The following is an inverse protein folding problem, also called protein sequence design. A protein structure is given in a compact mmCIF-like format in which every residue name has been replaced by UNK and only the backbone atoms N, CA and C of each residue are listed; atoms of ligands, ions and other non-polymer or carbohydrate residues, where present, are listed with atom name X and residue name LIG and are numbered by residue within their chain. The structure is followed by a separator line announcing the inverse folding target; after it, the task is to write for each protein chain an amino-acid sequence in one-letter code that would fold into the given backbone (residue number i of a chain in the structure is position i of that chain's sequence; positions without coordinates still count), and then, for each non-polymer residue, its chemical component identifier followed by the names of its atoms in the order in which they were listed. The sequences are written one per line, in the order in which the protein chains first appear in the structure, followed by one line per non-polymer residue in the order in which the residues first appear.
data_IF_199438171679
#
_entry.id   IF_199438171679
#
_cell.length_a   1.000
_cell.length_b   1.000
_cell.length_c   1.000
_cell.angle_alpha   90.00
_cell.angle_beta   90.00
_cell.angle_gamma   90.00
#
_symmetry.space_group_name_H-M   'P 1'
#
loop_
_entity.id
_entity.type
_entity.pdbx_description
1 polymer ?
#
# COMPACT_ATOMS: atom_id res chain seq x y z
N UNK A 1 13.27 -18.16 -2.08
CA UNK A 1 12.03 -19.24 -1.71
C UNK A 1 11.10 -19.63 -2.82
N UNK A 2 11.57 -20.80 -3.27
CA UNK A 2 10.48 -21.55 -4.17
C UNK A 2 9.24 -21.75 -3.69
N UNK A 3 8.29 -21.87 -4.15
CA UNK A 3 7.34 -22.31 -3.59
C UNK A 3 7.10 -23.54 -4.35
N UNK A 4 5.99 -24.37 -3.74
CA UNK A 4 6.02 -26.17 -4.41
C UNK A 4 4.97 -25.83 -5.09
N UNK A 5 5.86 -26.37 -6.64
CA UNK A 5 4.75 -26.92 -7.44
C UNK A 5 3.63 -25.58 -8.12
N UNK A 6 3.68 -24.65 -8.04
CA UNK A 6 3.11 -23.45 -9.00
C UNK A 6 2.45 -23.58 -10.41
N UNK A 7 2.45 -24.27 -11.17
CA UNK A 7 1.97 -24.28 -12.41
C UNK A 7 0.55 -23.42 -12.55
N UNK A 8 -0.14 -23.24 -11.74
CA UNK A 8 -1.66 -22.92 -11.82
C UNK A 8 -1.80 -21.70 -11.82
N UNK A 9 -0.99 -20.42 -11.09
CA UNK A 9 -0.88 -18.77 -11.48
C UNK A 9 0.40 -18.28 -11.14
N UNK A 10 0.95 -17.44 -11.94
CA UNK A 10 2.05 -17.15 -12.37
C UNK A 10 2.05 -15.68 -11.66
N UNK A 11 0.27 -15.08 -11.71
CA UNK A 11 0.25 -13.58 -11.30
C UNK A 11 -0.98 -13.64 -10.06
N UNK A 12 -1.19 -12.41 -8.95
CA UNK A 12 -1.98 -12.14 -8.46
C UNK A 12 -3.44 -12.07 -8.73
N UNK A 13 -3.97 -11.50 -9.89
CA UNK A 13 -4.90 -11.24 -10.90
C UNK A 13 -5.62 -12.54 -11.14
N UNK A 14 -4.55 -13.42 -11.76
CA UNK A 14 -4.67 -14.64 -12.22
C UNK A 14 -5.87 -15.79 -11.11
N UNK A 15 -5.41 -15.30 -9.86
CA UNK A 15 -6.02 -16.29 -8.46
C UNK A 15 -7.26 -14.95 -8.57
N UNK A 16 -7.36 -13.82 -8.14
CA UNK A 16 -8.58 -13.20 -8.23
C UNK A 16 -9.24 -13.33 -8.70
N UNK A 17 -9.53 -13.49 -10.66
CA UNK A 17 -10.19 -13.92 -11.00
C UNK A 17 -10.81 -15.64 -11.54
N UNK A 18 -9.75 -16.24 -10.53
CA UNK A 18 -10.28 -17.69 -10.09
C UNK A 18 -11.21 -17.55 -8.88
N UNK A 19 -10.90 -16.92 -8.08
CA UNK A 19 -11.81 -16.31 -6.97
C UNK A 19 -13.03 -16.53 -6.98
N UNK A 20 -13.07 -15.06 -7.88
CA UNK A 20 -14.72 -14.11 -8.08
C UNK A 20 -15.33 -15.66 -8.95
N UNK A 21 -14.57 -16.50 -9.82
CA UNK A 21 -15.59 -17.63 -10.00
C UNK A 21 -16.65 -18.75 -9.22
N UNK A 22 -16.14 -18.84 -8.05
CA UNK A 22 -16.30 -19.71 -6.91
C UNK A 22 -17.64 -19.23 -5.72
N UNK A 23 -17.69 -17.35 -5.98
CA UNK A 23 -18.35 -17.00 -5.18
C UNK A 23 -18.59 -15.31 -5.41
N UNK A 24 -19.06 -14.35 -4.52
CA UNK A 24 -19.01 -13.20 -4.29
C UNK A 24 -18.20 -12.79 -3.22
N UNK A 25 -17.05 -13.25 -2.92
CA UNK A 25 -15.53 -12.84 -1.63
C UNK A 25 -15.61 -11.49 -1.98
N UNK A 26 -15.44 -10.88 -1.20
CA UNK A 26 -14.40 -9.39 -0.54
C UNK A 26 -13.54 -9.76 -1.12
N UNK A 27 -12.74 -9.18 -1.86
CA UNK A 27 -10.89 -9.45 -1.65
C UNK A 27 -10.23 -8.41 -1.65
N UNK A 28 -9.44 -8.76 -1.30
CA UNK A 28 -8.01 -7.52 -0.58
C UNK A 28 -7.05 -8.10 -1.38
N UNK A 29 -6.18 -6.44 -1.84
CA UNK A 29 -5.41 -7.27 -2.76
C UNK A 29 -4.06 -5.91 -1.92
N UNK A 30 -2.84 -6.21 -2.18
CA UNK A 30 -1.46 -5.52 -1.84
C UNK A 30 -1.48 -4.53 -2.74
N UNK A 31 -0.52 -3.44 -2.37
CA UNK A 31 -0.23 -2.40 -3.71
C UNK A 31 1.08 -1.57 -2.75
N UNK A 32 1.90 -1.31 -3.73
CA UNK A 32 3.17 -0.74 -3.19
C UNK A 32 3.65 0.74 -3.76
N UNK A 33 3.02 1.96 -3.25
CA UNK A 33 3.09 2.92 -3.49
C UNK A 33 4.74 3.34 -3.94
N UNK A 34 5.53 2.90 -3.53
CA UNK A 34 7.00 3.25 -3.45
C UNK A 34 7.68 1.79 -4.62
N UNK A 35 6.89 0.82 -5.24
CA UNK A 35 7.13 0.16 -6.19
C UNK A 35 7.42 -1.07 -5.39
N UNK A 36 7.50 -1.99 -6.34
CA UNK A 36 7.40 -3.65 -5.49
C UNK A 36 9.05 -3.59 -6.00
N UNK A 37 9.93 -4.16 -5.38
CA UNK A 37 11.40 -4.53 -4.71
C UNK A 37 11.62 -5.56 -6.10
N UNK A 38 10.93 -6.27 -6.73
CA UNK A 38 11.39 -6.91 -8.02
C UNK A 38 10.92 -6.35 -9.41
N UNK A 39 10.38 -5.14 -9.00
CA UNK A 39 10.29 -5.09 -10.49
C UNK A 39 11.12 -3.61 -10.59
N UNK A 40 12.07 -3.92 -12.05
CA UNK A 40 12.58 -2.86 -12.88
C UNK A 40 12.18 -1.07 -13.18
N UNK A 41 11.15 -1.52 -12.99
CA UNK A 41 10.11 -0.51 -13.61
C UNK A 41 8.86 -0.07 -13.05
N UNK A 42 8.45 1.05 -12.39
CA UNK A 42 7.65 1.19 -11.65
C UNK A 42 5.86 1.14 -12.79
N UNK A 43 6.61 1.61 -14.07
CA UNK A 43 4.75 1.55 -14.67
C UNK A 43 4.59 -0.04 -15.32
N UNK A 44 5.42 -1.06 -15.10
CA UNK A 44 5.03 -2.22 -15.01
C UNK A 44 4.41 -2.70 -13.43
N UNK A 45 4.56 -1.87 -12.47
CA UNK A 45 3.71 -1.90 -11.27
C UNK A 45 2.44 -1.69 -11.46
N UNK A 46 2.26 -0.17 -11.53
CA UNK A 46 1.08 0.60 -12.03
C UNK A 46 0.33 -0.53 -12.88
N UNK A 47 0.24 -1.19 -14.36
CA UNK A 47 -0.24 -2.20 -14.92
C UNK A 47 -0.89 -3.24 -14.11
N UNK A 48 0.04 -3.96 -13.86
CA UNK A 48 -0.07 -5.22 -12.83
C UNK A 48 -1.19 -5.03 -11.90
N UNK A 49 -1.04 -3.66 -11.57
CA UNK A 49 -2.21 -3.52 -10.21
C UNK A 49 -3.15 -3.21 -10.95
N UNK A 50 -3.63 -2.42 -11.81
CA UNK A 50 -4.47 -2.23 -13.01
C UNK A 50 -5.03 -3.65 -13.32
N UNK A 51 -4.24 -4.26 -13.53
CA UNK A 51 -4.95 -5.81 -14.08
C UNK A 51 -5.85 -6.29 -13.04
N UNK A 52 -5.10 -6.44 -11.31
CA UNK A 52 -5.48 -6.73 -10.43
C UNK A 52 -7.01 -5.90 -10.17
N UNK A 53 -6.79 -4.95 -10.12
CA UNK A 53 -8.40 -3.96 -9.73
C UNK A 53 -8.83 -4.39 -10.58
N UNK A 54 -9.08 -4.27 -12.17
CA UNK A 54 -9.76 -5.26 -13.42
C UNK A 54 -10.44 -6.31 -13.05
N UNK A 55 -9.87 -7.06 -12.58
CA UNK A 55 -10.13 -8.53 -11.91
C UNK A 55 -11.02 -8.47 -10.61
N UNK A 56 -11.72 -7.69 -10.15
CA UNK A 56 -12.27 -7.56 -9.32
C UNK A 56 -12.25 -7.85 -7.49
N UNK A 57 -10.66 -6.93 -7.51
CA UNK A 57 -10.35 -6.74 -6.42
C UNK A 57 -11.27 -5.21 -5.23
N UNK A 58 -11.87 -5.70 -4.68
CA UNK A 58 -12.61 -4.89 -3.93
C UNK A 58 -12.43 -3.48 -2.92
N UNK A 59 -10.58 -3.99 -2.48
CA UNK A 59 -10.03 -3.29 -1.98
C UNK A 59 -8.92 -3.21 -1.98
N UNK A 60 -7.95 -2.30 -1.90
CA UNK A 60 -6.12 -2.41 -2.00
C UNK A 60 -5.38 -1.69 -0.32
N UNK A 61 -4.80 -2.51 -0.31
CA UNK A 61 -3.44 -2.46 1.10
C UNK A 61 -2.45 -2.04 0.59
N UNK A 62 -1.85 -0.83 1.28
CA UNK A 62 -0.59 -0.28 0.78
C UNK A 62 0.49 -1.32 1.85
N UNK A 63 1.87 -0.96 0.96
CA UNK A 63 2.48 -1.35 1.70
C UNK A 63 2.93 -0.39 2.56
N UNK A 64 3.46 -0.28 4.06
CA UNK A 64 4.15 0.58 4.86
C UNK A 64 5.03 1.62 4.07
N UNK A 65 5.09 2.61 4.47
CA UNK A 65 4.93 4.10 3.54
C UNK A 65 5.39 5.01 4.72
N UNK A 66 6.75 5.73 4.96
CA UNK A 66 6.53 6.74 5.87
C UNK A 66 6.54 8.68 5.35
N UNK A 67 6.81 8.44 3.93
CA UNK A 67 6.13 9.42 3.14
C UNK A 67 4.44 10.02 2.37
N UNK A 68 3.85 11.10 2.87
CA UNK A 68 2.57 10.99 2.50
C UNK A 68 2.73 11.14 0.92
N UNK A 69 3.48 11.83 0.79
CA UNK A 69 3.81 12.37 -0.66
C UNK A 69 3.71 11.30 -1.61
N UNK A 70 4.18 10.46 -1.57
CA UNK A 70 4.50 8.90 -2.25
C UNK A 70 3.11 8.35 -2.45
N UNK A 71 2.18 8.50 -1.54
CA UNK A 71 0.45 7.80 -1.47
C UNK A 71 -0.11 8.86 -2.16
N UNK A 72 -0.13 10.58 -1.97
CA UNK A 72 -0.29 11.12 -3.01
C UNK A 72 -0.45 11.31 -4.50
N UNK A 73 0.72 11.48 -4.84
CA UNK A 73 1.50 10.26 -5.89
C UNK A 73 1.25 9.40 -7.01
N UNK A 74 0.63 8.73 -5.59
CA UNK A 74 0.15 6.93 -6.38
C UNK A 74 -1.02 7.08 -7.40
N UNK A 75 -0.36 6.85 -8.70
CA UNK A 75 -1.65 6.79 -10.26
C UNK A 75 -2.82 6.15 -9.55
N UNK A 76 -3.12 5.23 -8.73
CA UNK A 76 -4.19 4.55 -8.80
C UNK A 76 -5.47 5.29 -7.54
N UNK A 77 -4.79 6.47 -6.99
CA UNK A 77 -5.81 7.13 -6.41
C UNK A 77 -6.36 8.85 -7.57
N UNK A 78 -5.77 8.98 -8.83
CA UNK A 78 -6.11 9.75 -9.49
C UNK A 78 -7.32 9.55 -10.58
N UNK A 79 -7.11 8.24 -10.99
CA UNK A 79 -8.35 7.45 -11.64
C UNK A 79 -9.80 7.61 -10.86
N UNK A 80 -9.97 7.80 -9.57
CA UNK A 80 -10.62 7.48 -9.18
C UNK A 80 -11.45 8.63 -8.87
N UNK A 81 -10.86 9.86 -8.76
CA UNK A 81 -11.01 10.76 -8.11
C UNK A 81 -11.78 12.20 -9.48
N UNK A 82 -11.53 11.15 -10.85
CA UNK A 82 -12.32 11.85 -12.22
C UNK A 82 -13.68 11.36 -12.24
N UNK A 83 -14.34 9.60 -11.78
CA UNK A 83 -15.48 9.31 -12.19
C UNK A 83 -16.63 9.59 -10.85
N UNK A 84 -16.78 10.37 -10.49
CA UNK A 84 -17.69 10.87 -9.74
C UNK A 84 -19.34 11.31 -10.48
N UNK A 85 -19.26 10.54 -11.79
CA UNK A 85 -20.63 10.79 -12.68
C UNK A 85 -21.56 9.70 -12.91
N UNK A 86 -21.44 8.40 -12.23
CA UNK A 86 -22.10 7.55 -12.06
C UNK A 86 -22.06 6.52 -11.06
N UNK A 87 -23.79 6.70 -10.67
CA UNK A 87 -23.25 5.71 -9.62
C UNK A 87 -23.81 4.16 -9.68
N UNK A 88 -22.58 3.61 -9.34
CA UNK A 88 -22.42 2.62 -8.96
C UNK A 88 -21.33 2.30 -7.65
N UNK A 89 -21.83 1.58 -6.75
CA UNK A 89 -21.03 1.47 -5.62
C UNK A 89 -20.09 0.98 -5.31
N UNK A 90 -19.84 2.37 -4.61
CA UNK A 90 -18.08 2.36 -4.81
C UNK A 90 -17.43 1.66 -4.31
N UNK A 91 -16.43 0.88 -4.53
CA UNK A 91 -15.29 0.21 -3.58
C UNK A 91 -14.29 1.06 -3.25
N UNK A 92 -14.76 1.18 -1.80
CA UNK A 92 -14.14 1.96 -0.86
C UNK A 92 -12.95 1.55 -0.72
N UNK A 93 -11.42 1.98 -1.09
CA UNK A 93 -9.72 1.18 -0.79
C UNK A 93 -9.97 1.75 0.34
N UNK A 94 -10.39 0.95 1.88
CA UNK A 94 -9.99 0.72 3.22
C UNK A 94 -8.42 0.85 2.70
N UNK A 95 -7.78 1.72 3.19
CA UNK A 95 -6.51 2.04 3.69
C UNK A 95 -6.10 0.94 5.15
N UNK A 96 -5.53 -0.14 5.25
CA UNK A 96 -5.41 -0.59 6.38
C UNK A 96 -3.39 -0.34 6.43
N UNK A 97 -2.84 0.04 7.21
CA UNK A 97 -1.46 0.69 7.54
C UNK A 97 -1.20 -0.82 8.63
N UNK A 98 -0.48 -1.83 7.80
CA UNK A 98 0.48 -2.49 9.15
C UNK A 98 1.38 -2.41 9.67
N UNK A 99 1.52 -2.06 10.92
CA UNK A 99 2.65 -1.87 11.39
C UNK A 99 3.55 -3.02 11.95
N UNK A 100 3.93 -3.34 11.48
CA UNK A 100 5.16 -4.57 11.63
C UNK A 100 6.55 -4.96 11.38
N UNK A 101 7.32 -4.30 12.23
CA UNK A 101 8.54 -4.77 11.52
C UNK A 101 9.51 -4.66 10.23
N UNK A 102 9.07 -3.78 10.28
CA UNK A 102 10.18 -2.94 8.99
C UNK A 102 11.64 -3.12 9.30
N UNK A 103 12.41 -3.93 9.05
CA UNK A 103 13.53 -3.97 8.65
C UNK A 103 13.92 -3.45 7.18
N UNK A 104 14.99 -2.68 7.64
CA UNK A 104 15.94 -1.77 6.69
C UNK A 104 16.53 -2.83 5.03
N UNK A 105 15.80 -2.50 3.96
CA UNK A 105 16.32 -3.33 3.17
C UNK A 105 15.38 -4.37 2.88
N UNK A 106 14.13 -4.91 3.08
CA UNK A 106 13.40 -6.06 2.75
C UNK A 106 12.30 -6.05 2.35
N UNK A 107 11.41 -4.71 2.37
CA UNK A 107 10.51 -4.12 1.87
C UNK A 107 10.58 -2.73 0.75
N UNK A 108 11.71 -2.77 0.23
CA UNK A 108 11.80 -1.57 -0.76
C UNK A 108 11.60 -0.05 -0.20
N UNK A 109 11.26 -0.13 1.15
CA UNK A 109 10.21 1.39 1.74
C UNK A 109 11.39 2.15 1.93
N UNK A 110 11.25 3.33 1.89
CA UNK A 110 12.60 4.53 1.72
C UNK A 110 11.90 5.61 2.93
N UNK A 111 12.92 5.59 3.72
CA UNK A 111 12.66 6.36 4.85
C UNK A 111 12.97 7.80 4.27
N UNK A 112 12.18 9.07 4.73
CA UNK A 112 12.66 10.08 4.52
C UNK A 112 13.36 10.97 5.58
N UNK A 113 13.99 12.18 5.49
CA UNK A 113 15.23 12.48 6.42
C UNK A 113 14.98 12.94 7.38
N UNK A 114 13.45 13.13 7.80
CA UNK A 114 13.06 13.67 9.14
C UNK A 114 12.55 12.48 9.73
N UNK A 115 12.41 11.28 9.17
CA UNK A 115 12.59 10.31 10.05
C UNK A 115 13.48 9.31 10.02
N UNK A 116 14.47 9.98 9.37
CA UNK A 116 16.04 9.12 9.38
C UNK A 116 16.82 9.98 10.90
N UNK A 117 16.45 11.35 10.80
CA UNK A 117 17.24 12.52 11.82
C UNK A 117 16.37 11.56 12.91
N UNK A 118 15.26 11.16 13.80
CA UNK A 118 14.27 11.17 14.37
C UNK A 118 15.24 9.47 15.00
N UNK A 119 15.71 8.62 13.62
CA UNK A 119 16.09 7.32 14.30
C UNK A 119 17.49 7.63 14.79
N UNK A 120 18.45 8.38 13.83
CA UNK A 120 19.57 8.90 14.51
C UNK A 120 19.17 9.70 15.63
N UNK A 121 18.89 10.47 16.00
CA UNK A 121 18.89 11.07 17.45
C UNK A 121 18.08 10.48 18.78
N UNK A 122 17.36 9.31 18.23
CA UNK A 122 16.97 8.74 19.89
C UNK A 122 16.88 7.33 19.44
N UNK A 123 17.27 6.85 18.69
CA UNK A 123 17.42 5.03 18.51
C UNK A 123 18.42 4.77 19.29
N UNK A 124 18.95 5.15 20.38
CA UNK A 124 19.83 4.54 21.39
C UNK A 124 18.82 4.38 22.80
N UNK A 125 17.65 5.26 22.79
CA UNK A 125 16.64 5.22 23.96
C UNK A 125 15.50 4.43 23.26
N UNK A 126 14.90 3.87 23.94
CA UNK A 126 13.85 2.60 23.33
C UNK A 126 12.76 3.57 23.37
N UNK A 127 12.50 3.99 24.54
CA UNK A 127 11.28 4.98 25.18
C UNK A 127 10.98 6.11 24.87
N UNK A 128 12.63 6.99 24.03
CA UNK A 128 12.22 8.58 23.15
C UNK A 128 12.07 7.81 21.50
N UNK A 129 12.46 6.71 21.73
CA UNK A 129 11.85 6.22 20.57
C UNK A 129 10.88 6.20 20.27
N UNK A 130 10.10 5.43 20.97
CA UNK A 130 8.60 5.22 20.71
C UNK A 130 7.87 6.35 20.79
N UNK A 131 8.03 7.41 21.62
CA UNK A 131 7.33 8.44 22.22
C UNK A 131 7.73 9.42 20.67
N UNK A 132 8.50 9.14 19.71
CA UNK A 132 9.52 9.98 18.99
C UNK A 132 7.81 9.55 17.85
N UNK A 133 8.32 8.10 17.66
CA UNK A 133 7.78 7.33 16.53
C UNK A 133 5.91 7.59 16.68
N UNK A 134 5.67 7.50 17.84
CA UNK A 134 4.12 8.12 17.93
C UNK A 134 3.84 9.48 17.51
N UNK A 135 4.42 10.00 17.76
CA UNK A 135 4.24 11.54 17.33
C UNK A 135 4.93 11.65 15.73
N UNK A 136 5.35 10.90 15.34
CA UNK A 136 5.59 10.76 13.66
C UNK A 136 4.61 10.03 13.04
N UNK A 137 3.79 9.13 13.52
CA UNK A 137 2.38 8.20 12.99
C UNK A 137 1.42 9.16 12.97
N UNK A 138 1.58 10.40 14.06
CA UNK A 138 -0.11 10.94 14.62
C UNK A 138 0.02 12.03 13.52
N UNK A 139 1.08 12.44 13.26
CA UNK A 139 1.51 13.63 12.47
C UNK A 139 0.80 13.11 10.72
N UNK A 140 1.35 11.73 10.52
CA UNK A 140 1.41 11.45 9.79
C UNK A 140 -0.02 10.76 9.15
N UNK A 141 -1.02 10.47 9.61
CA UNK A 141 -2.70 10.12 10.46
C UNK A 141 -3.50 11.41 10.28
N UNK A 142 -2.83 12.41 10.35
CA UNK A 142 -3.19 13.84 10.58
C UNK A 142 -3.28 14.24 9.33
N UNK A 143 -2.34 14.14 8.52
CA UNK A 143 -2.37 14.85 7.41
C UNK A 143 -2.94 14.03 6.24
N UNK A 144 -2.73 12.76 6.03
CA UNK A 144 -3.51 11.94 5.56
C UNK A 144 -5.33 12.09 5.94
N UNK A 145 -5.65 12.52 6.61
CA UNK A 145 -7.03 12.53 7.03
C UNK A 145 -7.26 14.30 6.52
N UNK A 146 -6.67 14.99 6.76
CA UNK A 146 -6.67 16.42 6.27
C UNK A 146 -6.87 16.26 4.39
N UNK A 147 -6.11 15.51 3.84
CA UNK A 147 -6.08 15.56 2.25
C UNK A 147 -7.20 14.30 2.35
N UNK A 148 -8.18 14.29 2.63
CA UNK A 148 -9.17 13.40 2.31
C UNK A 148 -9.43 11.98 2.19
N UNK A 149 -8.24 11.49 2.88
CA UNK A 149 -7.99 9.87 2.90
C UNK A 149 -9.14 9.43 4.11
N UNK A 150 -10.38 9.49 3.92
CA UNK A 150 -11.33 8.64 4.84
C UNK A 150 -11.09 6.88 5.19
N UNK A 151 -11.24 6.60 6.38
CA UNK A 151 -11.33 5.29 6.39
C UNK A 151 -12.37 4.46 6.17
#
# INVERSE_FOLDING_TARGET
MTFPDGDRFHYAYELVQEIKKHGDFCIGAACYPEGHVEQEHKEDDIRYLKQKVDSGVDFLTTQMFFDNDIHYNFPVQNQRSRDHSSGSAGNHADYQCCSDEAKPGTSGTVFPRRFLAILDRFGSSPDAMKQAGIVYATDQIIDLLANGCEQ
#
